data_IF_815640713095
#
_entry.id   IF_815640713095
#
_cell.length_a   1.000
_cell.length_b   1.000
_cell.length_c   1.000
_cell.angle_alpha   90.00
_cell.angle_beta   90.00
_cell.angle_gamma   90.00
#
_symmetry.space_group_name_H-M   'P 1'
#
loop_
_entity.id
_entity.type
_entity.pdbx_description
1 polymer ?
#
# COMPACT_ATOMS: atom_id res chain seq x y z
N UNK A 1 7.06 7.65 13.97
CA UNK A 1 7.90 7.39 15.51
C UNK A 1 7.19 6.02 15.70
N UNK A 2 8.24 5.31 16.48
CA UNK A 2 7.50 4.04 16.48
C UNK A 2 7.44 3.92 18.67
N UNK A 3 6.28 3.61 18.93
CA UNK A 3 5.46 3.67 19.94
C UNK A 3 6.19 1.90 20.66
N UNK A 4 6.37 1.75 22.08
CA UNK A 4 6.41 0.53 22.87
C UNK A 4 6.09 -0.82 22.49
N UNK A 5 4.52 -0.80 21.66
CA UNK A 5 4.34 -1.43 21.22
C UNK A 5 4.14 -2.35 19.84
N UNK A 6 5.18 -1.28 18.99
CA UNK A 6 5.92 -1.33 18.01
C UNK A 6 4.73 -1.00 16.79
N UNK A 7 3.64 -0.05 17.36
CA UNK A 7 2.81 0.44 16.17
C UNK A 7 3.50 1.90 16.16
N UNK A 8 3.33 1.87 14.50
CA UNK A 8 4.13 3.41 14.31
C UNK A 8 2.84 4.91 14.04
N UNK A 9 3.31 5.78 14.37
CA UNK A 9 2.53 6.69 14.55
C UNK A 9 3.54 7.65 13.35
N UNK A 10 2.96 8.24 12.22
CA UNK A 10 3.43 9.30 11.36
C UNK A 10 3.07 10.25 11.47
N UNK A 11 3.75 11.62 11.50
CA UNK A 11 3.55 12.93 11.63
C UNK A 11 4.07 13.13 10.09
N UNK A 12 3.02 14.03 9.56
CA UNK A 12 3.30 14.14 8.23
C UNK A 12 2.48 15.72 7.91
N UNK A 13 3.00 16.35 6.40
CA UNK A 13 2.07 17.61 6.31
C UNK A 13 1.06 17.22 5.46
N UNK A 14 0.05 18.02 5.61
CA UNK A 14 -1.45 17.86 4.14
C UNK A 14 -0.71 17.87 2.88
N UNK A 15 0.20 17.83 2.16
CA UNK A 15 0.79 17.04 0.98
C UNK A 15 0.90 15.42 1.05
N UNK A 16 0.73 15.10 2.23
CA UNK A 16 1.51 14.00 2.36
C UNK A 16 -0.22 13.10 2.22
N UNK A 17 -1.15 13.67 3.14
CA UNK A 17 -2.50 14.08 3.34
C UNK A 17 -3.16 12.15 4.33
N UNK A 18 -3.86 12.03 4.57
CA UNK A 18 -4.88 11.22 5.82
C UNK A 18 -4.42 9.50 5.02
N UNK A 19 -3.94 9.23 6.59
CA UNK A 19 -3.40 7.89 5.90
C UNK A 19 -3.65 6.68 7.40
N UNK A 20 -4.04 5.94 7.85
CA UNK A 20 -4.52 4.70 8.84
C UNK A 20 -3.79 5.40 9.91
N UNK A 21 -2.46 5.22 9.80
CA UNK A 21 -1.83 5.64 11.31
C UNK A 21 -0.65 6.93 11.06
N UNK A 22 -1.46 8.16 10.62
CA UNK A 22 -1.12 9.59 10.00
C UNK A 22 -1.65 10.63 11.06
N UNK A 23 -0.78 11.37 11.68
CA UNK A 23 -0.98 12.90 12.33
C UNK A 23 -0.66 14.17 11.35
N UNK A 24 -1.85 14.33 10.66
CA UNK A 24 -1.41 15.58 9.24
C UNK A 24 -1.60 17.13 10.26
N UNK A 25 -0.74 17.37 9.97
CA UNK A 25 0.28 19.07 10.96
C UNK A 25 0.06 19.84 9.41
N UNK A 26 -0.27 21.32 9.81
CA UNK A 26 -0.43 22.26 9.11
C UNK A 26 1.15 22.69 9.11
N UNK A 27 1.60 22.91 7.36
CA UNK A 27 2.91 23.39 6.76
C UNK A 27 4.03 23.49 7.87
N UNK A 28 4.52 22.14 8.53
CA UNK A 28 5.67 22.12 9.77
C UNK A 28 7.01 21.47 8.62
N UNK A 29 8.18 22.44 8.54
CA UNK A 29 9.07 21.90 7.96
C UNK A 29 10.19 21.24 9.06
N UNK A 30 9.87 19.24 9.36
CA UNK A 30 10.14 19.04 10.19
C UNK A 30 12.07 18.66 10.16
N UNK A 31 12.68 19.08 9.06
CA UNK A 31 13.94 19.34 9.10
C UNK A 31 14.76 20.03 9.79
N UNK A 32 13.94 21.22 10.18
CA UNK A 32 14.36 21.98 11.18
C UNK A 32 13.97 21.82 12.29
N UNK A 33 12.77 21.05 12.84
CA UNK A 33 12.58 21.24 14.58
C UNK A 33 12.21 19.52 15.00
N UNK A 34 12.52 18.98 14.30
CA UNK A 34 12.83 17.42 14.64
C UNK A 34 14.55 16.93 14.77
N UNK A 35 14.98 16.32 15.26
CA UNK A 35 16.39 15.25 15.21
C UNK A 35 15.65 14.12 15.31
N UNK A 36 16.83 12.96 14.73
CA UNK A 36 16.05 11.74 15.05
C UNK A 36 15.93 11.00 16.33
N UNK A 37 17.19 11.89 17.40
CA UNK A 37 17.22 11.68 18.49
C UNK A 37 15.91 11.99 19.25
N UNK A 38 15.27 13.30 19.01
CA UNK A 38 14.28 13.61 19.49
C UNK A 38 13.35 12.84 20.94
N UNK A 39 13.32 13.06 21.53
CA UNK A 39 12.10 11.82 22.56
C UNK A 39 11.14 12.99 22.20
N UNK A 40 10.25 11.31 21.92
CA UNK A 40 8.73 11.92 22.17
C UNK A 40 7.52 11.52 23.07
N UNK A 41 7.33 12.13 23.68
CA UNK A 41 6.20 11.80 24.88
C UNK A 41 4.68 12.19 24.33
N UNK A 42 3.68 11.11 24.58
CA UNK A 42 2.50 11.49 24.49
C UNK A 42 1.87 11.82 25.52
N UNK A 43 1.04 12.95 25.46
CA UNK A 43 0.18 13.63 26.40
C UNK A 43 -1.29 13.67 25.91
N UNK A 44 -1.94 13.86 27.26
CA UNK A 44 -3.83 13.51 27.28
C UNK A 44 -4.27 14.28 25.61
N UNK A 45 -3.90 15.35 25.84
CA UNK A 45 -4.34 16.60 24.73
C UNK A 45 -3.34 16.52 23.37
N UNK A 46 -2.49 15.72 23.14
CA UNK A 46 -1.79 15.77 22.31
C UNK A 46 0.24 15.14 22.59
N UNK A 47 1.08 15.24 21.21
CA UNK A 47 2.38 15.18 21.06
C UNK A 47 3.43 15.77 22.11
N UNK A 48 4.29 15.65 22.23
CA UNK A 48 5.85 16.67 22.72
C UNK A 48 6.66 15.56 21.72
N UNK A 49 7.64 16.79 20.71
CA UNK A 49 8.95 16.09 20.24
C UNK A 49 9.78 17.31 20.41
N UNK A 50 11.06 16.65 21.52
CA UNK A 50 12.00 17.64 21.88
C UNK A 50 11.12 18.70 22.36
N UNK A 51 11.49 19.99 21.54
CA UNK A 51 10.98 21.59 22.21
C UNK A 51 9.61 22.19 21.48
N UNK A 52 8.74 20.94 20.14
CA UNK A 52 7.73 21.05 19.85
C UNK A 52 6.73 20.18 20.65
N UNK A 53 5.49 21.31 20.76
CA UNK A 53 4.29 21.11 21.43
C UNK A 53 3.32 20.80 20.17
N UNK A 54 2.76 19.59 19.90
CA UNK A 54 1.64 19.29 18.95
C UNK A 54 0.40 19.38 19.66
N UNK A 55 -0.83 20.19 19.47
CA UNK A 55 -2.14 20.57 20.37
C UNK A 55 -2.90 19.41 19.45
N UNK A 56 -3.28 18.37 20.18
CA UNK A 56 -4.39 17.58 19.36
C UNK A 56 -5.96 17.54 19.73
N UNK A 57 -6.00 18.43 20.58
CA UNK A 57 -7.30 18.59 20.96
C UNK A 57 -8.67 19.26 19.98
N UNK A 58 -8.42 19.94 18.78
CA UNK A 58 -9.42 20.14 17.42
C UNK A 58 -8.97 19.21 16.43
N UNK A 59 -8.27 17.88 16.90
CA UNK A 59 -7.93 17.22 16.18
C UNK A 59 -9.18 16.73 15.23
N UNK A 60 -9.02 15.88 14.11
CA UNK A 60 -10.51 15.19 13.85
C UNK A 60 -9.83 14.08 13.28
N UNK A 61 -10.88 12.78 13.54
CA UNK A 61 -10.52 11.60 13.35
C UNK A 61 -10.75 11.16 11.74
N UNK A 62 -10.13 10.85 11.25
CA UNK A 62 -10.88 10.37 9.61
C UNK A 62 -11.12 8.75 9.32
N UNK A 63 -11.70 8.23 8.86
CA UNK A 63 -12.31 6.89 8.40
C UNK A 63 -11.01 6.43 7.43
N UNK A 64 -10.41 5.67 8.23
CA UNK A 64 -9.45 5.01 6.81
C UNK A 64 -9.65 3.88 5.78
N UNK A 65 -10.68 3.28 6.48
CA UNK A 65 -11.53 2.18 5.93
C UNK A 65 -12.46 3.12 4.59
N UNK A 66 -12.57 2.46 3.12
CA UNK A 66 -13.40 2.68 2.34
C UNK A 66 -14.54 2.02 2.29
N UNK A 67 -15.75 2.59 1.95
CA UNK A 67 -16.67 1.57 2.17
C UNK A 67 -16.98 0.43 0.73
N UNK A 68 -16.03 -0.23 1.63
CA UNK A 68 -15.58 -1.96 0.72
C UNK A 68 -17.11 -2.18 0.11
N UNK A 69 -18.32 -1.83 0.84
CA UNK A 69 -19.90 -2.85 0.13
C UNK A 69 -19.97 -1.94 -1.12
N UNK A 70 -19.80 -0.28 -1.10
CA UNK A 70 -20.32 0.12 -1.98
C UNK A 70 -19.29 0.14 -3.14
N UNK A 71 -18.03 -0.25 -2.83
CA UNK A 71 -17.10 -0.60 -4.21
C UNK A 71 -17.05 -1.90 -4.79
N UNK A 72 -17.34 -3.07 -4.35
CA UNK A 72 -17.47 -4.46 -4.66
C UNK A 72 -19.15 -4.10 -5.23
N UNK A 73 -20.20 -3.25 -5.07
CA UNK A 73 -21.32 -3.33 -5.75
C UNK A 73 -21.21 -2.56 -6.72
N UNK A 74 -20.12 -2.16 -7.58
CA UNK A 74 -19.60 -2.00 -8.69
C UNK A 74 -18.19 -2.58 -9.39
N UNK A 75 -18.08 -3.59 -9.36
CA UNK A 75 -16.68 -4.29 -9.51
C UNK A 75 -16.42 -4.41 -11.28
N UNK A 76 -17.58 -4.45 -11.85
CA UNK A 76 -17.29 -4.67 -13.31
C UNK A 76 -16.81 -3.04 -13.84
N UNK A 77 -17.10 -1.87 -13.19
CA UNK A 77 -16.60 -0.68 -13.24
C UNK A 77 -14.77 -0.58 -13.14
N UNK A 78 -15.03 -1.84 -12.13
CA UNK A 78 -13.46 -1.08 -11.66
C UNK A 78 -12.28 -1.88 -12.77
N UNK A 79 -12.82 -3.07 -13.26
CA UNK A 79 -12.22 -4.19 -14.00
C UNK A 79 -11.83 -3.80 -15.43
N UNK A 80 -12.89 -2.70 -15.95
CA UNK A 80 -12.20 -1.67 -17.14
C UNK A 80 -11.67 -0.06 -16.77
N UNK A 81 -11.19 0.24 -15.57
CA UNK A 81 -10.47 1.27 -15.05
C UNK A 81 -9.45 0.18 -14.76
N UNK A 82 -9.23 -0.24 -15.02
CA UNK A 82 -7.89 -1.47 -14.67
C UNK A 82 -6.81 -0.86 -15.98
N UNK A 83 -7.22 -0.58 -17.02
CA UNK A 83 -6.66 -0.72 -18.18
C UNK A 83 -5.92 0.27 -18.11
N UNK A 84 -6.89 1.77 -17.69
CA UNK A 84 -5.94 2.89 -17.70
C UNK A 84 -5.00 2.98 -16.34
N UNK A 85 -5.16 2.24 -15.12
CA UNK A 85 -4.01 2.19 -13.82
C UNK A 85 -2.79 1.65 -15.12
N UNK A 86 -2.91 0.61 -15.27
CA UNK A 86 -2.28 -0.46 -16.15
C UNK A 86 -1.06 0.24 -17.64
N UNK A 87 -1.93 1.56 -18.56
CA UNK A 87 -1.45 2.48 -19.14
C UNK A 87 -0.82 3.67 -18.06
N UNK A 88 -0.89 3.78 -17.24
CA UNK A 88 0.39 4.87 -16.13
C UNK A 88 1.03 4.35 -15.76
N UNK A 89 0.64 2.94 -15.36
CA UNK A 89 2.09 1.96 -14.84
C UNK A 89 3.14 1.91 -16.14
N UNK A 90 2.75 1.31 -17.23
CA UNK A 90 3.57 1.27 -18.03
C UNK A 90 4.37 2.48 -18.75
N UNK A 91 3.87 3.78 -18.71
CA UNK A 91 4.38 5.21 -18.80
C UNK A 91 4.90 5.75 -18.34
N UNK A 92 5.08 5.02 -16.60
CA UNK A 92 5.58 6.16 -15.59
C UNK A 92 6.45 5.36 -14.50
N UNK A 93 5.96 4.13 -14.62
CA UNK A 93 6.76 3.51 -13.69
C UNK A 93 8.11 3.25 -13.33
N UNK A 94 9.03 3.21 -12.37
CA UNK A 94 10.14 2.85 -12.82
C UNK A 94 10.46 1.84 -12.54
N UNK A 95 11.67 1.19 -13.44
CA UNK A 95 11.52 -0.33 -13.56
C UNK A 95 12.80 -0.76 -12.92
N UNK A 96 12.67 -0.91 -11.66
CA UNK A 96 13.36 -0.89 -10.39
C UNK A 96 12.64 -1.73 -9.38
N UNK A 97 11.23 -2.12 -9.63
CA UNK A 97 10.44 -3.33 -8.52
C UNK A 97 9.98 -4.00 -9.27
N UNK A 98 8.22 -4.35 -8.77
CA UNK A 98 7.76 -5.32 -8.96
C UNK A 98 6.55 -4.80 -9.76
N UNK A 99 6.75 -3.83 -10.59
CA UNK A 99 5.54 -2.89 -11.16
C UNK A 99 5.88 -3.92 -12.76
N UNK A 100 6.89 -4.46 -13.28
CA UNK A 100 7.39 -5.30 -13.94
C UNK A 100 6.90 -6.40 -14.14
N UNK A 101 6.39 -7.34 -13.28
CA UNK A 101 5.21 -8.27 -13.30
C UNK A 101 3.89 -7.71 -13.98
N UNK A 102 3.19 -7.01 -14.27
CA UNK A 102 2.22 -6.95 -14.95
C UNK A 102 2.18 -5.73 -15.90
N UNK A 103 3.27 -5.22 -15.93
CA UNK A 103 3.19 -3.95 -17.45
C UNK A 103 4.37 -4.57 -18.26
N UNK A 104 4.91 -3.58 -19.33
CA UNK A 104 6.87 -3.21 -19.83
C UNK A 104 6.86 -1.88 -19.36
N UNK A 105 7.63 -2.49 -18.77
CA UNK A 105 8.83 -1.30 -18.89
C UNK A 105 9.68 -0.76 -19.75
N UNK A 106 9.68 0.69 -20.29
CA UNK A 106 10.62 1.24 -21.14
C UNK A 106 11.61 1.20 -21.64
N UNK A 107 12.56 0.84 -20.08
CA UNK A 107 13.95 0.92 -19.60
C UNK A 107 14.75 -0.62 -19.34
N UNK A 108 15.95 -0.74 -19.43
CA UNK A 108 16.69 -1.69 -19.44
C UNK A 108 16.84 -1.77 -18.09
N UNK A 109 16.45 -3.02 -17.64
CA UNK A 109 16.93 -2.79 -15.87
C UNK A 109 18.09 -3.24 -15.69
N UNK A 110 18.27 -2.70 -14.40
CA UNK A 110 19.97 -2.84 -13.59
C UNK A 110 19.51 -4.65 -13.41
N UNK A 111 20.39 -4.91 -12.92
CA UNK A 111 20.65 -6.57 -12.51
C UNK A 111 20.00 -6.77 -11.26
N UNK A 112 19.91 -6.18 -10.26
CA UNK A 112 19.94 -5.82 -8.94
C UNK A 112 17.96 -6.13 -9.53
N UNK A 113 17.25 -4.97 -9.75
CA UNK A 113 16.13 -5.00 -9.95
C UNK A 113 15.41 -6.51 -11.02
N UNK A 114 16.33 -6.83 -12.07
CA UNK A 114 15.99 -8.44 -12.55
C UNK A 114 15.78 -9.58 -11.64
N UNK A 115 16.81 -9.37 -10.58
CA UNK A 115 17.05 -10.43 -9.10
C UNK A 115 15.69 -10.10 -8.41
N UNK A 116 15.45 -9.17 -7.69
CA UNK A 116 14.30 -9.04 -7.22
C UNK A 116 13.21 -9.40 -8.18
N UNK A 117 12.88 -9.16 -9.18
CA UNK A 117 11.85 -9.70 -10.12
C UNK A 117 11.77 -11.44 -10.11
N UNK A 118 12.67 -11.88 -10.40
CA UNK A 118 12.93 -13.40 -10.88
C UNK A 118 12.69 -14.05 -9.18
N UNK A 119 13.29 -13.29 -8.32
CA UNK A 119 13.05 -13.57 -6.86
C UNK A 119 11.67 -13.77 -6.41
N UNK A 120 11.02 -12.63 -6.77
CA UNK A 120 9.76 -12.14 -6.17
C UNK A 120 8.40 -12.98 -7.66
N UNK A 121 9.27 -13.53 -8.22
CA UNK A 121 7.68 -14.01 -9.65
C UNK A 121 7.34 -15.33 -9.16
N UNK A 122 7.69 -16.11 -8.26
CA UNK A 122 6.79 -17.16 -7.98
C UNK A 122 5.96 -16.88 -6.91
N UNK A 123 6.25 -16.45 -6.22
CA UNK A 123 5.22 -16.00 -4.51
C UNK A 123 4.37 -14.71 -5.06
N UNK A 124 4.83 -13.66 -6.13
CA UNK A 124 3.90 -13.00 -6.15
C UNK A 124 2.90 -13.54 -7.17
N UNK A 125 3.09 -14.65 -8.16
CA UNK A 125 1.97 -15.33 -8.91
C UNK A 125 1.09 -16.16 -7.56
N UNK A 126 1.90 -16.90 -6.61
CA UNK A 126 1.58 -17.60 -5.46
C UNK A 126 0.07 -16.84 -4.58
N UNK A 127 0.46 -15.68 -4.26
CA UNK A 127 -0.08 -14.96 -3.23
C UNK A 127 -1.38 -14.05 -4.50
N UNK A 128 -1.18 -13.97 -5.60
CA UNK A 128 -2.55 -13.61 -6.70
C UNK A 128 -3.25 -14.85 -5.94
N UNK A 129 -3.05 -15.87 -6.66
CA UNK A 129 -3.99 -17.08 -6.96
C UNK A 129 -4.86 -17.51 -5.47
N UNK A 130 -3.66 -17.41 -4.57
CA UNK A 130 -4.67 -17.87 -2.96
C UNK A 130 -5.40 -16.64 -2.74
N UNK A 131 -5.42 -15.10 -3.25
CA UNK A 131 -5.82 -14.09 -2.72
C UNK A 131 -7.60 -14.01 -3.60
N UNK A 132 -7.39 -14.81 -4.88
CA UNK A 132 -8.22 -14.95 -6.04
C UNK A 132 -8.81 -15.81 -5.51
N UNK A 133 -8.26 -17.27 -5.03
CA UNK A 133 -9.03 -18.76 -4.57
C UNK A 133 -9.57 -18.45 -2.66
N UNK A 134 -9.59 -17.33 -2.16
CA UNK A 134 -9.59 -16.85 -0.80
C UNK A 134 -8.72 -18.37 -0.26
N UNK A 135 -8.08 -18.61 -0.86
CA UNK A 135 -7.00 -19.61 0.11
C UNK A 135 -5.77 -19.18 1.23
N UNK A 136 -6.35 -19.14 2.67
CA UNK A 136 -5.52 -18.22 3.23
C UNK A 136 -4.05 -19.60 3.11
N UNK A 137 -4.21 -20.79 2.89
CA UNK A 137 -2.87 -21.24 3.31
C UNK A 137 -1.58 -20.88 1.99
N UNK A 138 -2.49 -20.65 0.61
CA UNK A 138 -1.31 -20.47 -0.21
C UNK A 138 -1.16 -19.01 0.33
N UNK A 139 -1.92 -17.87 0.76
CA UNK A 139 -1.74 -16.42 1.08
C UNK A 139 -0.48 -16.65 2.08
N UNK A 140 -0.80 -17.29 3.17
CA UNK A 140 0.29 -17.10 4.05
C UNK A 140 1.65 -18.09 3.43
N UNK A 141 1.80 -18.57 2.59
CA UNK A 141 3.10 -18.86 2.10
C UNK A 141 3.90 -17.68 1.29
N UNK A 142 3.18 -17.90 0.21
CA UNK A 142 3.01 -16.96 -0.74
C UNK A 142 3.87 -15.38 0.00
N UNK A 143 3.22 -14.66 1.14
CA UNK A 143 3.23 -13.79 1.78
C UNK A 143 5.08 -13.58 2.66
N UNK A 144 4.63 -15.05 3.12
CA UNK A 144 6.47 -15.14 3.85
C UNK A 144 7.54 -15.00 3.14
N UNK A 145 7.42 -15.69 1.95
CA UNK A 145 8.92 -15.44 0.84
C UNK A 145 8.50 -13.88 0.53
N UNK A 146 7.51 -13.37 0.12
CA UNK A 146 7.53 -11.67 -0.43
C UNK A 146 7.91 -11.08 0.87
N UNK A 147 7.33 -11.35 1.91
CA UNK A 147 7.55 -10.44 2.89
C UNK A 147 9.12 -9.84 3.32
N UNK A 148 9.50 -8.72 3.44
CA UNK A 148 10.66 -8.18 3.31
C UNK A 148 11.55 -7.71 2.16
N UNK A 149 11.05 -8.60 0.48
CA UNK A 149 12.46 -9.16 -0.37
C UNK A 149 12.25 -7.30 -1.04
N UNK A 150 13.16 -7.09 -1.31
CA UNK A 150 13.88 -5.47 -1.26
C UNK A 150 14.24 -4.77 -1.13
N UNK A 151 14.47 -3.14 -1.21
CA UNK A 151 15.59 -2.81 0.13
C UNK A 151 14.30 -1.27 0.83
N UNK A 152 14.91 -0.95 1.91
CA UNK A 152 14.28 0.50 2.12
C UNK A 152 13.03 0.07 3.27
N UNK A 153 12.69 0.94 3.87
CA UNK A 153 11.68 1.22 4.74
C UNK A 153 10.18 0.03 4.26
N UNK A 154 9.98 0.40 3.29
CA UNK A 154 8.84 -0.31 2.32
C UNK A 154 9.48 -0.86 0.91
N UNK A 155 10.18 -2.35 1.67
CA UNK A 155 10.48 -3.44 0.39
C UNK A 155 9.12 -3.50 -0.64
N UNK A 156 9.61 -3.23 -1.85
CA UNK A 156 8.85 -3.96 -3.41
C UNK A 156 8.07 -5.04 -3.30
N UNK A 157 8.22 -6.20 -2.54
CA UNK A 157 7.65 -7.08 -1.85
C UNK A 157 6.66 -7.11 -0.55
N UNK A 158 6.59 -5.89 0.07
CA UNK A 158 6.00 -6.03 0.81
C UNK A 158 4.95 -4.56 0.70
N UNK A 159 5.54 -3.77 -0.27
CA UNK A 159 4.11 -3.10 -1.47
C UNK A 159 3.61 -3.67 -1.92
N UNK A 160 3.72 -5.09 -2.45
CA UNK A 160 2.84 -5.86 -3.46
C UNK A 160 1.65 -6.44 -2.37
N UNK A 161 2.32 -7.02 -1.67
CA UNK A 161 1.21 -7.67 -0.41
C UNK A 161 0.35 -6.85 0.40
N UNK A 162 0.75 -5.24 0.14
CA UNK A 162 -0.45 -4.20 0.80
C UNK A 162 -1.41 -4.14 -0.44
N UNK A 163 -0.87 -3.81 -1.77
CA UNK A 163 -1.79 -3.68 -3.00
C UNK A 163 -3.13 -5.15 -2.99
N UNK A 164 -2.02 -6.25 -2.92
CA UNK A 164 -2.83 -7.67 -3.07
C UNK A 164 -4.02 -7.48 -2.01
N UNK A 165 -3.85 -7.07 -0.88
CA UNK A 165 -4.73 -7.55 0.06
C UNK A 165 -5.77 -6.28 0.00
N UNK A 166 -5.74 -4.94 -0.56
CA UNK A 166 -6.79 -4.00 -0.87
C UNK A 166 -7.65 -4.72 -2.43
N UNK A 167 -6.27 -5.29 -2.93
CA UNK A 167 -7.73 -6.24 -4.05
C UNK A 167 -8.35 -7.12 -3.39
N UNK A 168 -7.80 -7.87 -2.36
CA UNK A 168 -8.87 -9.17 -2.20
C UNK A 168 -10.35 -8.32 -1.13
N UNK A 169 -10.11 -7.32 -0.53
CA UNK A 169 -10.79 -6.39 0.02
C UNK A 169 -12.23 -5.74 -1.22
N UNK A 170 -11.40 -5.46 -2.50
CA UNK A 170 -12.57 -5.61 -3.38
C UNK A 170 -12.91 -6.80 -3.74
N UNK A 171 -12.93 -8.20 -4.03
CA UNK A 171 -13.26 -9.30 -4.50
C UNK A 171 -14.16 -9.86 -3.27
N UNK A 172 -13.95 -9.54 -2.50
CA UNK A 172 -14.16 -10.65 -1.06
C UNK A 172 -15.56 -9.71 0.06
N UNK A 173 -15.82 -10.83 0.70
CA UNK A 173 -16.54 -10.01 2.04
C UNK A 173 -16.07 -9.87 3.44
N UNK A 174 -16.67 -8.99 3.45
CA UNK A 174 -15.21 -8.32 4.68
C UNK A 174 -14.74 -9.92 5.29
N UNK A 175 -15.36 -10.83 5.91
CA UNK A 175 -14.80 -12.27 6.83
C UNK A 175 -14.14 -12.84 5.88
N UNK A 176 -14.31 -12.93 4.55
CA UNK A 176 -13.47 -14.21 4.29
C UNK A 176 -11.41 -12.67 3.22
N UNK A 177 -11.94 -11.29 3.11
CA UNK A 177 -10.74 -10.46 3.53
C UNK A 177 -9.78 -10.46 4.65
N UNK A 178 -10.71 -10.15 5.69
CA UNK A 178 -9.74 -10.38 6.95
C UNK A 178 -9.44 -11.71 7.25
N UNK A 179 -9.89 -13.22 6.99
CA UNK A 179 -9.24 -14.51 6.62
C UNK A 179 -7.80 -14.33 6.28
N UNK A 180 -7.64 -13.20 5.08
CA UNK A 180 -6.47 -13.82 4.01
C UNK A 180 -5.81 -12.73 4.89
N UNK A 181 -6.06 -11.57 5.20
CA UNK A 181 -5.33 -10.49 6.14
C UNK A 181 -4.85 -11.50 7.06
N UNK A 182 -5.12 -11.91 7.88
CA UNK A 182 -4.62 -12.50 9.31
C UNK A 182 -3.64 -13.37 8.62
N UNK A 183 -3.73 -14.69 7.94
CA UNK A 183 -2.96 -15.21 7.35
C UNK A 183 -1.84 -14.84 7.01
N UNK A 184 -1.74 -13.49 6.20
CA UNK A 184 -0.68 -12.69 5.55
C UNK A 184 -0.02 -12.02 6.77
N UNK A 185 -0.73 -11.19 7.57
CA UNK A 185 0.02 -10.56 8.51
C UNK A 185 1.22 -11.89 9.99
N UNK A 186 0.49 -12.91 9.48
CA UNK A 186 1.16 -14.31 10.67
C UNK A 186 2.43 -14.72 9.36
N UNK A 187 2.50 -14.55 8.58
CA UNK A 187 3.63 -14.81 7.53
C UNK A 187 4.60 -13.18 7.37
N UNK A 188 4.88 -12.40 7.55
CA UNK A 188 5.07 -11.01 7.35
C UNK A 188 5.98 -10.89 8.29
N UNK A 189 6.75 -11.69 9.15
CA UNK A 189 7.83 -11.45 10.00
C UNK A 189 8.52 -10.88 9.68
N UNK A 190 9.50 -10.45 8.00
CA UNK A 190 10.78 -10.32 7.64
C UNK A 190 10.27 -8.58 7.34
N UNK A 191 9.36 -8.08 7.30
CA UNK A 191 8.45 -7.14 7.08
C UNK A 191 9.32 -5.83 7.92
N UNK A 192 10.02 -4.97 7.23
CA UNK A 192 10.20 -3.59 8.58
C UNK A 192 8.86 -3.18 9.20
N UNK A 193 9.33 -2.39 10.49
CA UNK A 193 8.34 -1.98 11.29
C UNK A 193 7.53 -1.28 10.38
N UNK A 194 7.49 -0.25 9.56
CA UNK A 194 6.44 0.73 8.87
C UNK A 194 6.10 -0.28 7.88
N UNK A 195 6.65 -0.67 7.03
CA UNK A 195 6.03 -2.24 5.98
C UNK A 195 4.83 -3.06 6.68
N UNK A 196 4.96 -3.37 7.94
CA UNK A 196 4.33 -4.05 8.73
C UNK A 196 2.58 -2.89 9.23
N UNK A 197 3.37 -1.99 9.88
CA UNK A 197 1.80 -1.11 10.11
C UNK A 197 1.29 -0.95 8.81
N UNK A 198 1.60 -1.08 7.76
CA UNK A 198 0.81 -0.65 5.73
C UNK A 198 0.39 -2.14 5.90
N UNK A 199 0.85 -3.13 6.23
CA UNK A 199 0.35 -4.40 5.52
C UNK A 199 -0.95 -4.84 6.48
N UNK A 200 -0.62 -4.43 7.87
CA UNK A 200 -1.80 -4.48 9.21
C UNK A 200 -2.69 -3.88 9.03
N UNK A 201 -2.72 -2.34 8.14
CA UNK A 201 -3.70 -1.24 8.10
C UNK A 201 -4.51 -2.04 6.74
N UNK A 202 -3.90 -2.27 5.35
CA UNK A 202 -3.91 -3.14 4.48
C UNK A 202 -5.26 -4.63 4.89
N UNK A 203 -4.60 -5.19 5.67
CA UNK A 203 -4.88 -6.58 6.30
C UNK A 203 -6.63 -6.10 7.17
N UNK A 204 -6.80 -5.20 7.91
CA UNK A 204 -7.77 -4.61 8.27
C UNK A 204 -8.34 -3.70 6.99
N UNK A 205 -8.49 -3.27 5.97
CA UNK A 205 -9.28 -2.69 5.01
C UNK A 205 -8.86 -1.20 4.89
N UNK A 206 -7.82 -1.14 5.45
CA UNK A 206 -7.60 0.74 5.95
C UNK A 206 -6.58 0.76 4.69
N UNK A 207 -6.63 2.18 4.29
CA UNK A 207 -6.02 2.57 3.19
C UNK A 207 -5.69 4.22 3.49
N UNK A 208 -4.68 4.76 2.52
CA UNK A 208 -4.34 6.35 2.45
C UNK A 208 -5.75 6.63 2.02
N UNK A 209 -5.41 7.93 2.12
CA UNK A 209 -6.29 9.00 1.25
C UNK A 209 -6.18 8.80 -0.45
N UNK A 210 -5.27 8.42 -0.62
CA UNK A 210 -4.70 8.31 -2.07
C UNK A 210 -5.07 7.25 -2.92
N UNK A 211 -5.58 6.40 -1.79
CA UNK A 211 -6.22 4.47 -2.55
C UNK A 211 -7.51 5.12 -2.38
N UNK A 212 -8.38 5.65 -1.55
CA UNK A 212 -10.04 6.23 -1.41
C UNK A 212 -9.94 7.15 -2.59
N UNK A 213 -9.12 8.10 -2.69
CA UNK A 213 -9.00 8.72 -4.42
C UNK A 213 -8.88 8.16 -5.69
N UNK A 214 -8.50 6.48 -5.61
CA UNK A 214 -8.00 5.63 -6.57
C UNK A 214 -9.22 4.81 -7.05
N UNK A 215 -9.67 4.43 -5.69
CA UNK A 215 -10.81 3.45 -5.45
C UNK A 215 -12.15 4.32 -5.88
N UNK A 216 -12.16 5.66 -5.18
CA UNK A 216 -13.43 6.64 -5.80
C UNK A 216 -13.47 6.92 -7.43
N UNK A 217 -12.41 6.92 -8.02
CA UNK A 217 -11.97 7.07 -9.42
C UNK A 217 -12.65 6.05 -10.60
N UNK A 218 -12.00 4.68 -9.96
CA UNK A 218 -12.29 3.55 -10.60
C UNK A 218 -13.66 3.26 -10.45
N UNK A 219 -14.86 3.43 -9.95
CA UNK A 219 -16.07 3.41 -9.80
C UNK A 219 -16.80 4.51 -10.73
N UNK A 220 -16.02 5.41 -11.16
CA UNK A 220 -16.53 6.19 -12.01
C UNK A 220 -16.22 6.09 -13.54
N UNK A 221 -16.78 6.08 -14.43
CA UNK A 221 -16.08 5.45 -15.48
C UNK A 221 -14.97 6.60 -16.52
N UNK A 222 -14.57 7.31 -15.85
CA UNK A 222 -13.77 8.37 -16.09
C UNK A 222 -12.27 7.95 -16.28
N UNK A 223 -12.09 8.21 -17.44
CA UNK A 223 -10.98 8.06 -17.18
C UNK A 223 -9.83 8.70 -16.31
N UNK A 224 -10.02 10.29 -17.21
CA UNK A 224 -9.03 11.27 -16.54
C UNK A 224 -8.64 11.39 -14.93
N UNK A 225 -9.82 11.33 -13.95
CA UNK A 225 -9.61 11.12 -12.88
C UNK A 225 -8.75 10.20 -11.94
N UNK A 226 -9.29 8.50 -13.14
CA UNK A 226 -8.54 6.98 -12.74
C UNK A 226 -6.82 7.61 -13.22
N UNK A 227 -6.64 7.90 -14.31
CA UNK A 227 -5.19 8.15 -14.58
C UNK A 227 -4.60 9.06 -13.19
N UNK A 228 -5.19 10.86 -13.21
CA UNK A 228 -4.89 11.18 -12.53
C UNK A 228 -4.30 10.59 -10.85
N UNK A 229 -5.65 9.50 -10.34
CA UNK A 229 -5.05 8.84 -9.14
C UNK A 229 -3.92 7.88 -9.16
N UNK A 230 -3.79 7.24 -9.89
CA UNK A 230 -2.91 6.17 -10.28
C UNK A 230 -1.56 7.39 -10.46
N UNK A 231 -1.22 8.35 -11.42
CA UNK A 231 -0.03 9.10 -10.48
C UNK A 231 0.14 9.74 -9.98
N UNK A 232 -0.60 10.05 -8.92
CA UNK A 232 -0.36 10.23 -7.71
C UNK A 232 -0.20 9.56 -6.92
N UNK A 233 -0.64 7.88 -7.10
CA UNK A 233 0.46 6.89 -6.15
C UNK A 233 1.20 6.81 -6.98
N UNK A 234 2.02 6.60 -7.77
CA UNK A 234 2.98 6.73 -8.23
C UNK A 234 4.27 7.69 -7.30
N UNK A 235 3.65 8.88 -7.71
CA UNK A 235 4.51 9.81 -6.97
C UNK A 235 4.99 9.63 -5.31
N UNK A 236 4.25 8.45 -4.97
CA UNK A 236 4.62 8.04 -3.48
C UNK A 236 5.71 6.86 -3.36
N UNK A 237 6.89 7.48 -2.80
CA UNK A 237 8.33 6.61 -2.83
C UNK A 237 8.93 6.63 -3.92
N UNK A 238 9.73 6.23 -4.23
CA UNK A 238 10.56 5.60 -4.96
C UNK A 238 10.07 4.55 -6.16
N UNK A 239 9.28 3.40 -5.93
CA UNK A 239 8.88 2.06 -5.79
C UNK A 239 7.40 1.95 -5.46
N UNK A 240 7.04 2.08 -4.23
CA UNK A 240 7.05 1.49 -3.06
C UNK A 240 4.93 1.68 -4.10
N UNK A 241 4.31 3.27 -4.23
CA UNK A 241 3.39 3.48 -4.85
C UNK A 241 3.03 2.66 -6.46
N UNK A 242 4.16 2.58 -6.94
CA UNK A 242 3.95 1.57 -8.14
C UNK A 242 3.96 0.35 -8.25
N UNK A 243 4.82 -0.64 -7.00
CA UNK A 243 4.80 -1.88 -6.69
C UNK A 243 3.37 -2.33 -5.77
N UNK A 244 2.68 -0.96 -4.81
CA UNK A 244 1.66 -1.66 -4.64
C UNK A 244 0.44 -1.55 -5.33
N UNK A 245 0.30 -0.75 -6.39
CA UNK A 245 -0.62 -0.91 -7.86
C UNK A 245 -0.53 -2.44 -8.47
N UNK A 246 0.53 -2.51 -8.36
CA UNK A 246 0.92 -3.92 -9.60
C UNK A 246 0.12 -4.68 -8.38
N UNK A 247 0.04 -5.29 -7.38
CA UNK A 247 0.54 -6.33 -6.43
C UNK A 247 -1.48 -5.88 -6.69
N UNK A 248 -2.31 -4.65 -6.37
CA UNK A 248 -3.50 -4.24 -6.40
C UNK A 248 -4.40 -5.53 -8.26
N UNK A 249 -3.71 -4.79 -8.80
CA UNK A 249 -3.92 -4.76 -10.43
C UNK A 249 -3.93 -6.70 -10.52
N UNK A 250 -2.67 -7.11 -10.22
CA UNK A 250 -2.60 -8.58 -10.52
C UNK A 250 -3.72 -9.20 -9.78
N UNK A 251 -3.83 -9.26 -8.57
CA UNK A 251 -5.28 -9.86 -8.05
C UNK A 251 -6.62 -9.33 -8.99
N UNK A 252 -6.61 -8.62 -9.54
CA UNK A 252 -8.17 -8.09 -9.74
C UNK A 252 -8.25 -8.59 -10.92
N UNK A 253 -7.34 -8.51 -11.80
CA UNK A 253 -6.93 -9.15 -13.22
C UNK A 253 -6.94 -10.64 -13.36
N UNK A 254 -6.17 -11.31 -12.15
CA UNK A 254 -6.20 -12.65 -12.01
C UNK A 254 -6.13 -13.27 -13.76
N UNK A 255 -4.95 -12.71 -14.24
CA UNK A 255 -4.13 -13.02 -15.22
C UNK A 255 -2.71 -13.74 -14.94
N UNK A 256 -2.06 -14.28 -15.60
CA UNK A 256 -0.86 -14.66 -15.36
C UNK A 256 -0.37 -13.80 -15.18
N UNK A 257 0.87 -13.39 -14.13
CA UNK A 257 1.77 -12.24 -14.24
C UNK A 257 2.89 -12.24 -16.31
N UNK A 258 3.38 -11.44 -16.56
CA UNK A 258 4.52 -11.28 -17.47
C UNK A 258 5.50 -12.26 -17.57
N UNK A 259 5.35 -13.12 -18.37
CA UNK A 259 6.75 -13.76 -18.51
C UNK A 259 8.25 -12.73 -18.45
#
# INVERSE_FOLDING_TARGET
>A
MLADDGDVLSLVTESVSDGPFNLVLPAVDFTRVVSPDARVESRADGLRLGDIEIDARSARTWEARPDWRQIQSKADRLQVGLEHVMAVLEGSALDEGLAGLIVDLPVQRGALAEEILRQARPSAEELMLGMRKADASICRQAAGELAGLGGGLTPAGDDWIVGALLGAWVLWKHEEAAQLGEAVMQAARRSPPLSLCWIRAAAGGECSMRWHELLGALQRRDESPIRSAAQRMLAQGHTSGADALAGFVAVLRGERLRE
#
